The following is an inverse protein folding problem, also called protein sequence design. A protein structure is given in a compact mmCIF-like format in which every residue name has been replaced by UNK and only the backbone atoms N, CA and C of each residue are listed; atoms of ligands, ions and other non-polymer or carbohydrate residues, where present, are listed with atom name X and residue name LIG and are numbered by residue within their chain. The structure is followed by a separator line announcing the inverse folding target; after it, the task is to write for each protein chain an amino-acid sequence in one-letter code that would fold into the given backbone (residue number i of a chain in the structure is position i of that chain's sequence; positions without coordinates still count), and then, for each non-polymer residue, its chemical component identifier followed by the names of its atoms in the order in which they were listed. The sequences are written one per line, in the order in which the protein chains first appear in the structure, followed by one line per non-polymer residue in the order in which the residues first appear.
data_IF_411519480110
#
_entry.id   IF_411519480110
#
_cell.length_a   1.000
_cell.length_b   1.000
_cell.length_c   1.000
_cell.angle_alpha   90.00
_cell.angle_beta   90.00
_cell.angle_gamma   90.00
#
_symmetry.space_group_name_H-M   'P 1'
#
loop_
_entity.id
_entity.type
_entity.pdbx_description
1 polymer ?
#
# COMPACT_ATOMS: atom_id res chain seq x y z
N UNK A 1 -9.15 1.88 -5.95
CA UNK A 1 -7.38 1.36 -5.89
C UNK A 1 -6.90 1.67 -5.26
N UNK A 2 -6.24 1.04 -3.92
CA UNK A 2 -5.34 1.78 -2.95
C UNK A 2 -3.95 1.17 -2.52
N UNK A 3 -3.24 1.65 -2.28
CA UNK A 3 -1.81 0.82 -1.94
C UNK A 3 -1.76 1.16 -0.30
N UNK A 4 -2.35 -0.06 0.31
CA UNK A 4 -1.85 -0.28 1.62
C UNK A 4 -0.82 -0.16 2.14
N UNK A 5 -0.16 0.33 2.75
CA UNK A 5 1.64 0.62 3.25
C UNK A 5 1.02 0.81 4.78
N UNK A 6 2.27 0.14 5.59
CA UNK A 6 2.29 0.99 7.16
C UNK A 6 3.00 2.02 7.09
N UNK A 7 2.75 2.67 8.09
CA UNK A 7 2.84 3.53 8.58
C UNK A 7 4.28 3.85 8.86
N UNK A 8 4.81 3.13 9.32
CA UNK A 8 6.36 2.70 9.62
C UNK A 8 7.16 2.67 8.27
N UNK A 9 6.87 1.81 7.81
CA UNK A 9 7.38 1.75 6.54
C UNK A 9 7.53 3.01 5.30
N UNK A 10 6.55 3.86 5.09
CA UNK A 10 5.75 5.21 5.12
C UNK A 10 7.11 5.81 5.37
N UNK A 11 7.07 6.16 6.73
CA UNK A 11 8.24 7.13 7.79
C UNK A 11 9.65 6.56 7.28
N UNK A 12 10.09 5.45 7.18
CA UNK A 12 10.90 4.74 6.83
C UNK A 12 11.54 5.99 5.51
N UNK A 13 10.62 5.27 4.56
CA UNK A 13 10.96 6.21 2.95
C UNK A 13 11.06 7.77 3.21
N UNK A 14 10.60 8.04 3.90
CA UNK A 14 10.11 9.80 4.13
C UNK A 14 11.49 10.31 4.81
N UNK A 15 11.93 9.46 5.51
CA UNK A 15 12.85 10.12 6.40
C UNK A 15 14.58 9.80 5.80
N UNK A 16 13.95 8.44 4.87
CA UNK A 16 15.78 7.72 3.73
C UNK A 16 15.47 9.37 3.08
N UNK A 17 14.96 9.88 2.16
CA UNK A 17 14.31 11.14 1.20
C UNK A 17 14.77 12.35 2.03
N UNK A 18 14.11 12.86 2.71
CA UNK A 18 14.68 13.65 3.78
C UNK A 18 16.27 14.04 3.87
N UNK A 19 16.81 12.97 4.04
CA UNK A 19 18.46 12.98 4.28
C UNK A 19 19.53 12.69 3.01
N UNK A 20 18.83 12.31 2.03
CA UNK A 20 19.67 12.01 0.75
C UNK A 20 19.70 13.59 0.40
N UNK A 21 20.64 13.40 -0.54
CA UNK A 21 21.48 14.50 -1.72
C UNK A 21 21.15 13.37 -3.07
N UNK A 22 20.68 12.55 -3.15
CA UNK A 22 20.41 11.63 -4.64
C UNK A 22 19.02 11.26 -4.25
N UNK A 23 18.47 10.76 -5.67
CA UNK A 23 17.11 10.09 -5.43
C UNK A 23 17.18 9.18 -4.35
N UNK A 24 16.40 8.39 -3.66
CA UNK A 24 16.05 7.13 -3.13
C UNK A 24 15.56 6.44 -4.17
N UNK A 25 15.98 5.22 -4.20
CA UNK A 25 14.38 4.07 -4.92
C UNK A 25 14.72 2.88 -4.19
N UNK A 26 13.54 1.89 -4.57
CA UNK A 26 13.60 0.95 -3.58
C UNK A 26 11.63 0.12 -4.19
N UNK A 27 12.11 -1.20 -3.97
CA UNK A 27 10.60 -2.29 -4.29
C UNK A 27 9.82 -1.89 -3.07
N UNK A 28 8.40 -2.29 -3.59
CA UNK A 28 7.51 -2.15 -2.59
C UNK A 28 6.73 -3.82 -2.62
N UNK A 29 7.12 -5.06 -1.91
CA UNK A 29 6.76 -6.21 -1.80
C UNK A 29 5.55 -6.20 -0.74
N UNK A 30 4.70 -7.40 -2.00
CA UNK A 30 3.45 -7.78 -0.97
C UNK A 30 2.40 -8.36 -1.79
N UNK A 31 0.87 -8.47 -1.89
CA UNK A 31 0.00 -8.99 -2.66
C UNK A 31 -1.05 -8.02 -2.99
N UNK A 32 -1.67 -8.72 -4.45
CA UNK A 32 -2.90 -7.55 -4.65
C UNK A 32 -3.99 -8.51 -4.32
N UNK A 33 -4.77 -7.78 -3.37
CA UNK A 33 -6.41 -8.22 -3.30
C UNK A 33 -7.59 -7.45 -3.66
N UNK A 34 -8.02 -8.56 -4.53
CA UNK A 34 -8.58 -7.76 -5.65
C UNK A 34 -8.56 -6.44 -6.41
N UNK A 35 -9.07 -5.27 -6.02
CA UNK A 35 -8.31 -3.70 -6.71
C UNK A 35 -6.85 -3.02 -6.19
N UNK A 36 -6.54 -4.04 -4.44
CA UNK A 36 -5.88 -2.75 -3.84
C UNK A 36 -4.55 -3.73 -3.87
N UNK A 37 -3.38 -2.75 -3.48
CA UNK A 37 -2.18 -3.34 -3.19
C UNK A 37 -1.58 -3.18 -2.02
N UNK A 38 -1.38 -4.43 -0.91
CA UNK A 38 -1.35 -4.62 0.13
C UNK A 38 0.57 -4.66 0.03
N UNK A 39 1.34 -3.74 0.58
CA UNK A 39 2.42 -4.04 1.38
C UNK A 39 2.68 -4.82 2.42
N UNK A 40 3.54 -5.35 2.29
CA UNK A 40 4.00 -6.31 3.06
C UNK A 40 5.53 -6.14 3.77
N UNK A 41 6.15 -5.69 2.91
CA UNK A 41 7.71 -5.46 2.81
C UNK A 41 8.75 -4.69 1.83
N UNK A 42 9.55 -3.46 2.60
CA UNK A 42 9.79 -2.70 1.72
C UNK A 42 11.31 -2.51 1.86
N UNK A 43 12.08 -2.24 0.58
CA UNK A 43 13.48 -2.87 0.43
C UNK A 43 14.10 -1.69 -0.90
N UNK A 44 14.90 -0.57 -0.19
CA UNK A 44 15.75 0.14 -0.43
C UNK A 44 16.47 -0.70 -1.22
N UNK A 45 17.00 0.12 -2.75
CA UNK A 45 17.89 -0.17 -3.58
C UNK A 45 18.38 0.55 -4.06
N UNK A 46 20.07 0.27 -4.27
CA UNK A 46 20.77 1.42 -4.34
C UNK A 46 20.49 2.00 -5.58
N UNK A 47 20.93 3.55 -5.75
CA UNK A 47 20.15 4.30 -6.78
C UNK A 47 22.08 4.24 -7.46
N UNK A 48 22.22 3.66 -8.53
CA UNK A 48 23.74 3.57 -9.24
C UNK A 48 23.96 5.02 -10.13
N UNK A 49 23.36 5.82 -10.58
CA UNK A 49 23.28 6.68 -11.03
C UNK A 49 23.68 7.87 -10.07
N UNK A 50 23.47 7.69 -8.47
CA UNK A 50 24.28 8.84 -7.65
C UNK A 50 23.50 10.00 -7.88
N UNK A 51 22.24 10.32 -8.63
CA UNK A 51 22.13 11.46 -9.10
C UNK A 51 20.57 12.22 -8.20
N UNK A 52 20.85 13.86 -7.79
CA UNK A 52 19.28 14.25 -7.18
C UNK A 52 17.88 14.21 -8.30
N UNK A 53 18.02 13.98 -9.45
CA UNK A 53 17.18 14.06 -10.48
C UNK A 53 16.71 13.07 -11.88
N UNK A 54 17.54 11.79 -11.34
CA UNK A 54 16.92 10.73 -11.78
C UNK A 54 17.80 9.37 -10.98
N UNK A 55 16.79 8.23 -10.92
CA UNK A 55 17.54 6.93 -10.62
C UNK A 55 17.81 5.94 -11.38
N UNK A 56 18.25 4.83 -10.94
CA UNK A 56 18.44 3.20 -11.64
C UNK A 56 18.64 2.78 -11.14
N UNK A 57 18.40 1.42 -10.64
CA UNK A 57 18.77 0.76 -9.66
C UNK A 57 19.59 -0.24 -9.53
N UNK A 58 20.55 -0.05 -8.62
CA UNK A 58 21.53 -1.24 -9.08
C UNK A 58 21.23 -2.52 -9.23
N UNK A 59 21.76 -3.33 -10.40
CA UNK A 59 20.87 -4.49 -11.06
C UNK A 59 21.02 -5.56 -10.60
N UNK A 60 22.34 -5.68 -9.82
CA UNK A 60 22.79 -7.22 -8.79
C UNK A 60 21.45 -6.83 -7.41
N UNK A 61 21.73 -5.80 -6.65
CA UNK A 61 20.77 -5.66 -5.63
C UNK A 61 19.06 -5.82 -6.18
N UNK A 62 18.65 -5.68 -7.04
CA UNK A 62 17.12 -5.32 -7.92
C UNK A 62 17.39 -6.89 -7.80
N UNK A 63 17.85 -7.69 -8.65
CA UNK A 63 17.57 -8.95 -8.88
C UNK A 63 17.52 -9.45 -7.26
N UNK A 64 18.93 -9.65 -6.65
CA UNK A 64 18.21 -10.18 -5.09
C UNK A 64 17.59 -9.78 -4.47
N UNK A 65 16.69 -8.91 -4.51
CA UNK A 65 16.06 -8.61 -3.65
C UNK A 65 14.71 -9.26 -4.30
N UNK A 66 14.21 -9.20 -5.58
CA UNK A 66 13.05 -10.15 -6.25
C UNK A 66 13.10 -11.36 -5.94
N UNK A 67 14.19 -11.79 -6.11
CA UNK A 67 14.79 -13.17 -6.10
C UNK A 67 14.12 -13.92 -4.41
N UNK A 68 14.49 -13.15 -3.44
CA UNK A 68 14.54 -13.39 -1.68
C UNK A 68 13.18 -12.33 -1.58
N UNK A 69 12.33 -12.20 -2.42
CA UNK A 69 10.76 -11.63 -2.25
C UNK A 69 9.87 -12.85 -2.47
N UNK A 70 10.02 -13.45 -3.84
CA UNK A 70 9.85 -14.47 -4.57
C UNK A 70 9.65 -15.87 -3.45
N UNK A 71 11.05 -16.09 -3.22
CA UNK A 71 11.47 -17.25 -2.16
C UNK A 71 10.10 -17.18 -0.84
N UNK A 72 9.88 -15.68 -0.08
CA UNK A 72 8.66 -15.76 0.44
C UNK A 72 7.24 -15.59 0.05
N UNK A 73 7.44 -15.66 -0.96
CA UNK A 73 5.99 -15.54 -1.55
C UNK A 73 5.04 -14.14 -2.18
N UNK A 74 6.14 -13.19 -2.09
CA UNK A 74 5.77 -11.88 -2.30
C UNK A 74 6.04 -11.79 -3.65
N UNK A 75 5.25 -10.66 -4.34
CA UNK A 75 5.12 -9.97 -5.32
C UNK A 75 5.49 -8.43 -5.81
N UNK A 76 6.48 -7.75 -6.78
CA UNK A 76 6.35 -6.58 -6.77
C UNK A 76 5.33 -6.01 -7.09
N UNK A 77 4.63 -5.68 -5.94
CA UNK A 77 3.16 -4.46 -6.12
C UNK A 77 3.41 -3.13 -6.52
N UNK A 78 4.90 -2.87 -6.29
CA UNK A 78 5.27 -1.43 -6.59
C UNK A 78 6.60 -0.86 -6.69
N UNK A 79 6.79 0.19 -7.03
CA UNK A 79 7.86 0.61 -6.95
C UNK A 79 7.54 1.72 -5.95
N UNK A 80 9.24 2.55 -4.87
CA UNK A 80 8.98 3.57 -5.02
C UNK A 80 10.20 4.44 -5.14
N UNK A 81 10.50 6.17 -5.72
CA UNK A 81 11.27 6.76 -5.60
C UNK A 81 11.40 8.19 -5.20
N UNK A 82 12.23 8.40 -5.08
CA UNK A 82 12.17 10.27 -4.16
C UNK A 82 12.19 11.22 -5.30
N UNK A 83 11.38 12.08 -5.35
CA UNK A 83 11.68 13.79 -6.11
C UNK A 83 12.52 14.79 -4.99
N UNK A 84 13.39 14.97 -5.34
CA UNK A 84 14.14 16.39 -4.43
C UNK A 84 13.82 17.49 -4.74
N UNK A 85 13.56 17.72 -5.82
CA UNK A 85 13.35 19.54 -6.11
C UNK A 85 12.01 18.97 -6.95
N UNK A 86 10.75 18.63 -7.23
CA UNK A 86 10.11 18.71 -7.77
C UNK A 86 8.50 17.99 -6.82
N UNK A 87 7.31 18.59 -7.47
CA UNK A 87 6.22 17.80 -6.43
C UNK A 87 6.23 16.24 -7.14
N UNK A 88 5.60 15.30 -6.19
CA UNK A 88 5.52 13.77 -6.53
C UNK A 88 4.37 13.63 -7.61
N UNK A 89 4.87 14.06 -8.81
CA UNK A 89 4.43 13.30 -9.93
C UNK A 89 5.13 12.86 -10.84
N UNK A 90 4.66 11.74 -11.54
CA UNK A 90 5.54 11.10 -12.83
C UNK A 90 6.17 11.83 -14.03
N UNK A 91 7.47 11.94 -13.71
CA UNK A 91 8.27 12.74 -14.92
C UNK A 91 7.77 11.47 -16.48
N UNK A 92 8.66 12.75 -17.35
CA UNK A 92 8.60 11.85 -18.68
C UNK A 92 9.76 10.42 -18.46
N UNK A 93 10.80 10.12 -17.52
CA UNK A 93 11.89 9.45 -17.47
C UNK A 93 10.86 8.38 -16.50
N UNK A 94 9.84 8.45 -15.64
CA UNK A 94 9.51 7.56 -14.84
C UNK A 94 8.07 6.93 -15.65
N UNK A 95 7.61 7.97 -16.64
CA UNK A 95 6.67 7.01 -17.77
C UNK A 95 7.39 5.96 -18.80
N UNK A 96 8.84 6.27 -18.90
CA UNK A 96 9.80 5.02 -19.31
C UNK A 96 9.68 4.07 -18.50
N UNK A 97 10.26 4.29 -17.33
CA UNK A 97 9.81 3.34 -16.35
C UNK A 97 9.18 2.30 -16.14
N UNK A 98 7.41 2.67 -15.58
CA UNK A 98 6.27 2.72 -15.75
C UNK A 98 5.22 1.91 -16.48
N UNK A 99 6.00 1.92 -17.84
CA UNK A 99 5.77 0.91 -18.55
C UNK A 99 6.46 -0.34 -19.47
N UNK A 100 7.85 -0.03 -18.68
CA UNK A 100 8.89 -1.49 -18.45
C UNK A 100 8.05 -2.11 -16.85
N UNK A 101 7.71 -1.25 -15.72
CA UNK A 101 7.13 -1.91 -14.74
C UNK A 101 5.72 -1.41 -14.57
N UNK A 102 4.50 -2.15 -14.93
CA UNK A 102 3.09 -1.58 -15.17
C UNK A 102 2.85 -1.90 -13.50
N UNK A 103 3.47 -1.46 -12.47
CA UNK A 103 3.39 -1.76 -10.94
C UNK A 103 2.79 -0.08 -10.06
N UNK A 104 2.28 -0.12 -9.33
CA UNK A 104 2.12 0.83 -8.64
C UNK A 104 3.72 1.80 -8.53
N UNK A 105 3.55 3.28 -8.38
CA UNK A 105 5.02 4.08 -8.39
C UNK A 105 4.30 5.51 -7.14
N UNK A 106 4.85 4.59 -5.99
CA UNK A 106 4.88 5.87 -5.28
C UNK A 106 6.26 6.51 -4.96
N UNK A 107 5.82 8.19 -5.29
CA UNK A 107 6.68 9.37 -5.16
C UNK A 107 6.70 9.70 -4.17
N UNK A 108 7.96 10.21 -3.43
CA UNK A 108 8.53 11.00 -1.77
C UNK A 108 8.95 12.02 -2.35
N UNK A 109 8.69 12.85 -1.60
CA UNK A 109 9.72 14.15 -1.68
C UNK A 109 10.53 14.37 -0.74
N UNK A 110 11.33 15.23 -1.11
CA UNK A 110 11.83 16.05 0.58
C UNK A 110 11.48 16.84 1.45
N UNK A 111 10.50 17.13 1.19
CA UNK A 111 8.95 17.35 2.67
C UNK A 111 8.33 16.43 3.04
N UNK A 112 8.14 15.59 2.62
CA UNK A 112 7.43 14.27 3.09
C UNK A 112 6.31 14.33 2.24
N UNK A 113 5.89 15.17 1.17
CA UNK A 113 5.10 15.24 0.63
C UNK A 113 5.29 13.33 -0.21
N UNK A 114 3.54 13.05 -0.16
CA UNK A 114 3.78 11.23 -0.67
C UNK A 114 2.50 11.35 -1.90
N UNK A 115 2.61 10.85 -3.12
CA UNK A 115 1.81 10.26 -4.13
C UNK A 115 2.22 9.01 -4.52
N UNK A 116 0.85 8.54 -5.02
CA UNK A 116 0.71 6.80 -5.68
C UNK A 116 0.53 7.09 -6.72
N UNK A 117 0.96 6.37 -8.04
CA UNK A 117 0.56 6.34 -9.77
C UNK A 117 0.57 5.08 -9.91
N UNK A 118 -0.47 4.88 -10.97
CA UNK A 118 -0.40 3.81 -12.06
C UNK A 118 -0.45 3.55 -13.32
N UNK A 119 -0.12 3.37 -14.37
CA UNK A 119 0.39 3.54 -15.61
C UNK A 119 -0.84 2.42 -16.14
N UNK A 120 -1.98 2.59 -16.30
CA UNK A 120 -3.30 2.01 -17.01
C UNK A 120 -3.34 2.06 -18.64
N UNK A 121 -3.73 1.24 -19.36
CA UNK A 121 -3.79 1.64 -20.93
C UNK A 121 -3.40 2.80 -20.90
N UNK A 122 -2.21 3.17 -21.29
CA UNK A 122 -1.29 4.27 -21.56
C UNK A 122 -1.72 5.81 -20.72
N UNK A 123 -2.50 5.78 -19.67
CA UNK A 123 -3.01 6.44 -18.92
C UNK A 123 -2.63 6.51 -17.61
N UNK A 124 -1.80 7.37 -16.70
CA UNK A 124 -1.64 7.79 -15.46
C UNK A 124 -2.88 7.95 -14.82
N UNK A 125 -2.89 7.39 -13.95
CA UNK A 125 -3.78 7.30 -12.82
C UNK A 125 -3.69 7.62 -11.12
N UNK A 126 -3.95 8.21 -10.71
CA UNK A 126 -3.63 8.31 -8.87
C UNK A 126 -4.22 7.15 -8.28
N UNK A 127 -3.18 6.60 -7.53
CA UNK A 127 -3.70 5.74 -6.60
C UNK A 127 -3.55 6.09 -4.74
N UNK A 128 -4.70 5.85 -4.00
CA UNK A 128 -4.74 5.94 -3.07
C UNK A 128 -3.74 5.78 -1.88
N UNK A 129 -3.11 6.08 -1.08
CA UNK A 129 -2.32 5.82 -0.28
C UNK A 129 -3.00 5.48 1.31
N UNK A 130 -2.92 4.19 1.98
CA UNK A 130 -4.18 4.13 2.72
C UNK A 130 -2.58 3.46 3.78
N UNK A 131 -2.78 3.90 5.34
CA UNK A 131 -2.52 3.02 6.04
C UNK A 131 -3.14 1.42 6.56
N UNK A 132 -2.68 0.76 6.75
CA UNK A 132 -2.30 -0.76 7.10
C UNK A 132 -3.57 -0.68 8.41
N UNK A 133 -3.15 -0.33 9.11
CA UNK A 133 -4.72 0.32 10.41
C UNK A 133 -5.42 0.84 10.07
N UNK A 134 -5.70 1.92 9.24
CA UNK A 134 -6.64 2.44 9.19
C UNK A 134 -7.49 1.36 7.64
N UNK A 135 -7.33 0.60 7.01
CA UNK A 135 -7.24 -0.30 5.93
C UNK A 135 -8.63 -1.26 6.53
N UNK A 136 -8.00 -1.74 7.54
CA UNK A 136 -8.36 -3.03 8.21
C UNK A 136 -9.83 -2.67 9.14
N UNK A 137 -9.51 -1.32 9.85
CA UNK A 137 -10.78 -0.42 10.77
C UNK A 137 -11.78 -0.32 9.22
N UNK A 138 -11.75 0.10 8.45
CA UNK A 138 -12.49 0.47 7.18
C UNK A 138 -13.14 -0.73 7.02
N UNK A 139 -12.32 -2.13 6.65
CA UNK A 139 -13.06 -3.31 6.49
C UNK A 139 -14.25 -4.17 7.62
N UNK A 140 -13.38 -3.74 8.85
CA UNK A 140 -14.20 -4.04 9.73
C UNK A 140 -15.63 -2.85 9.91
N UNK A 141 -15.46 -1.83 9.77
CA UNK A 141 -16.73 -0.47 9.66
C UNK A 141 -17.84 -0.90 8.69
N UNK A 142 -17.30 -1.79 7.32
CA UNK A 142 -17.98 -2.34 5.93
C UNK A 142 -18.68 -3.41 6.48
N UNK A 143 -18.06 -4.47 6.96
CA UNK A 143 -18.38 -5.98 7.38
C UNK A 143 -19.66 -5.08 8.40
N UNK A 144 -19.40 -4.62 9.50
CA UNK A 144 -20.58 -4.18 10.66
C UNK A 144 -21.80 -3.76 9.57
N UNK A 145 -21.37 -3.03 8.76
CA UNK A 145 -22.43 -2.08 7.97
C UNK A 145 -23.51 -3.23 7.43
N UNK A 146 -22.55 -4.17 6.81
CA UNK A 146 -23.56 -5.55 6.22
C UNK A 146 -24.40 -6.13 6.81
N UNK A 147 -23.52 -6.54 7.95
CA UNK A 147 -24.21 -7.45 8.66
C UNK A 147 -25.82 -6.87 9.62
N UNK A 148 -25.46 -5.83 9.84
CA UNK A 148 -26.65 -4.98 10.10
C UNK A 148 -27.46 -4.67 9.08
N UNK A 149 -27.59 -4.44 7.67
CA UNK A 149 -28.46 -4.65 6.21
C UNK A 149 -28.97 -6.06 6.61
N UNK A 150 -27.75 -7.35 6.84
CA UNK A 150 -28.84 -8.58 6.67
C UNK A 150 -29.42 -8.54 7.65
N UNK A 151 -29.37 -8.32 8.65
CA UNK A 151 -30.60 -8.70 9.76
C UNK A 151 -31.71 -7.58 9.09
N UNK A 152 -31.77 -6.83 9.39
CA UNK A 152 -32.97 -6.24 8.73
C UNK A 152 -33.21 -6.24 7.35
N UNK A 153 -33.38 -7.50 6.59
CA UNK A 153 -33.61 -7.62 5.61
C UNK A 153 -34.06 -8.94 5.86
N UNK A 154 -33.70 -9.78 6.70
CA UNK A 154 -34.06 -11.00 6.99
C UNK A 154 -35.34 -11.40 7.17
N UNK A 155 -36.38 -10.25 7.75
CA UNK A 155 -37.33 -10.12 8.43
C UNK A 155 -36.93 -10.77 10.22
N UNK A 156 -36.27 -10.93 10.73
CA UNK A 156 -35.69 -11.15 12.02
C UNK A 156 -36.44 -10.15 13.05
N UNK A 157 -37.53 -10.21 13.65
CA UNK A 157 -38.48 -9.35 14.28
C UNK A 157 -37.66 -9.24 15.44
N UNK A 158 -37.65 -8.22 16.66
CA UNK A 158 -37.17 -7.57 17.43
C UNK A 158 -37.14 -8.77 18.91
N UNK A 159 -38.31 -9.25 18.75
CA UNK A 159 -38.12 -10.60 19.61
C UNK A 159 -36.88 -11.67 19.21
N UNK A 160 -36.48 -11.99 17.80
CA UNK A 160 -34.93 -12.80 17.86
C UNK A 160 -33.75 -12.42 18.52
N UNK A 161 -33.63 -10.86 18.40
CA UNK A 161 -33.19 -10.76 18.58
C UNK A 161 -32.86 -10.12 20.52
N UNK A 162 -33.75 -10.13 20.90
CA UNK A 162 -34.37 -10.33 22.42
C UNK A 162 -33.81 -11.85 22.95
N UNK A 163 -34.31 -12.70 22.91
CA UNK A 163 -33.63 -13.74 22.92
C UNK A 163 -32.63 -14.63 22.67
N UNK A 164 -31.94 -13.81 21.89
CA UNK A 164 -30.35 -14.10 21.62
C UNK A 164 -29.62 -13.09 22.98
N UNK A 165 -30.27 -12.08 22.68
CA UNK A 165 -29.51 -11.15 23.87
C UNK A 165 -29.76 -11.90 25.73
N UNK A 166 -30.74 -12.53 25.62
CA UNK A 166 -31.10 -13.16 26.99
C UNK A 166 -30.44 -14.44 26.60
N UNK A 167 -30.21 -15.38 26.05
CA UNK A 167 -29.34 -16.80 25.71
C UNK A 167 -28.07 -16.33 26.23
N UNK A 168 -27.28 -15.38 25.54
CA UNK A 168 -25.94 -14.58 25.38
C UNK A 168 -25.62 -14.27 27.38
N UNK A 169 -26.97 -13.99 28.17
CA UNK A 169 -26.23 -13.37 29.14
C UNK A 169 -26.64 -14.31 30.33
N UNK A 170 -27.49 -15.57 29.74
CA UNK A 170 -27.67 -16.43 30.35
C UNK A 170 -26.21 -17.69 30.59
N UNK A 171 -25.11 -17.48 29.32
CA UNK A 171 -24.18 -18.17 29.15
C UNK A 171 -23.03 -17.89 29.95
N UNK A 172 -22.83 -16.20 30.52
CA UNK A 172 -22.36 -15.68 30.93
C UNK A 172 -22.26 -15.90 32.46
N UNK A 173 -23.50 -16.45 32.97
CA UNK A 173 -23.88 -17.16 34.73
C UNK A 173 -23.26 -17.73 34.67
N UNK A 174 -22.94 -18.67 33.77
CA UNK A 174 -22.78 -19.99 34.14
C UNK A 174 -21.17 -20.74 34.14
N UNK A 175 -20.35 -19.57 33.78
CA UNK A 175 -19.02 -19.28 34.05
C UNK A 175 -18.37 -18.66 35.33
#
# INVERSE_FOLDING_TARGET
MRLVIRQDDLKEIIKMTERSAVEVCGFLFGRREGNDFIVEEIRFIPNRLNSPTAFEMEPLEMVKAIDGAEERGLGVVGIFHSHLKCPPRPSGRDLKGMRLWPVVWLIVTSKGEVRAWILKEGKVEAVEVEDEVDSVRGDIEELAKSVRRGMFNGGGTEKELEELRIEAHAQRELD
#
